data_IF_035453460420
#
_entry.id   IF_035453460420
#
_cell.length_a   1.000
_cell.length_b   1.000
_cell.length_c   1.000
_cell.angle_alpha   90.00
_cell.angle_beta   90.00
_cell.angle_gamma   90.00
#
_symmetry.space_group_name_H-M   'P 1'
#
loop_
_entity.id
_entity.type
_entity.pdbx_description
1 polymer ?
#
# COMPACT_ATOMS: atom_id res chain seq x y z
N UNK A 1 -21.45 19.15 -11.07
CA UNK A 1 -20.77 18.57 -10.07
C UNK A 1 -19.44 17.97 -10.62
N UNK A 2 -18.67 18.23 -10.69
CA UNK A 2 -18.29 17.54 -8.64
C UNK A 2 -16.67 18.41 -8.65
N UNK A 3 -16.67 18.71 -6.82
CA UNK A 3 -15.74 19.29 -7.11
C UNK A 3 -14.29 18.92 -7.14
N UNK A 4 -13.06 19.88 -7.32
CA UNK A 4 -12.03 19.25 -7.31
C UNK A 4 -11.35 19.22 -5.98
N UNK A 5 -10.98 17.76 -5.83
CA UNK A 5 -10.80 17.70 -4.24
C UNK A 5 -9.02 18.66 -4.51
N UNK A 6 -9.55 19.59 -3.27
CA UNK A 6 -8.10 20.46 -3.21
C UNK A 6 -7.33 19.30 -3.12
N UNK A 7 -5.85 19.48 -4.07
CA UNK A 7 -4.49 18.92 -3.99
C UNK A 7 -4.13 18.29 -2.69
N UNK A 8 -4.94 17.48 -1.84
CA UNK A 8 -3.82 16.61 -0.87
C UNK A 8 -1.96 16.29 -1.73
N UNK A 9 -0.95 16.46 -0.96
CA UNK A 9 -0.24 16.66 -1.49
C UNK A 9 -0.09 15.71 -2.66
N UNK A 10 1.31 16.39 -3.55
CA UNK A 10 2.16 15.12 -4.80
C UNK A 10 1.92 13.94 -4.31
N UNK A 11 1.32 12.65 -4.73
CA UNK A 11 2.18 11.72 -4.06
C UNK A 11 3.30 10.92 -4.09
N UNK A 12 3.53 10.85 -2.94
CA UNK A 12 4.85 10.67 -1.87
C UNK A 12 5.38 9.07 -3.01
N UNK A 13 4.38 7.73 -2.73
CA UNK A 13 4.38 6.60 -2.73
C UNK A 13 3.16 6.43 -3.41
N UNK A 14 3.66 5.62 -4.94
CA UNK A 14 2.50 4.79 -5.51
C UNK A 14 3.19 3.29 -5.05
N UNK A 15 2.32 2.40 -4.60
CA UNK A 15 2.24 0.98 -4.72
C UNK A 15 1.39 0.42 -5.39
N UNK A 16 1.63 -0.44 -6.51
CA UNK A 16 0.64 -1.17 -6.90
C UNK A 16 1.12 -2.80 -6.98
N UNK A 17 -0.03 -3.48 -7.28
CA UNK A 17 -0.09 -4.97 -6.78
C UNK A 17 1.30 -5.87 -6.24
N UNK A 18 1.46 -4.98 -4.95
CA UNK A 18 2.76 -5.72 -3.91
C UNK A 18 2.44 -7.31 -3.17
N UNK A 19 3.52 -7.65 -3.82
CA UNK A 19 3.19 -9.44 -3.51
C UNK A 19 4.66 -9.48 -2.45
N UNK A 20 4.64 -10.04 -1.55
CA UNK A 20 5.82 -10.14 -0.45
C UNK A 20 5.27 -11.71 -0.05
N UNK A 21 6.62 -12.85 -0.76
CA UNK A 21 6.75 -13.99 -0.63
C UNK A 21 8.44 -14.62 0.53
N UNK A 22 8.18 -15.74 1.23
CA UNK A 22 9.21 -15.72 1.82
C UNK A 22 9.13 -17.70 1.85
N UNK A 23 10.48 -18.38 1.89
CA UNK A 23 10.85 -19.67 1.90
C UNK A 23 10.52 -20.25 3.48
N UNK A 24 9.52 -21.25 3.35
CA UNK A 24 9.38 -22.28 4.83
C UNK A 24 9.62 -23.64 4.71
N UNK A 25 9.48 -24.07 6.14
CA UNK A 25 9.49 -25.40 6.15
C UNK A 25 8.47 -26.11 5.18
N UNK A 26 7.13 -25.77 4.84
CA UNK A 26 6.25 -26.70 3.94
C UNK A 26 6.29 -25.16 2.92
N UNK A 27 6.89 -25.13 1.58
CA UNK A 27 6.11 -23.96 0.68
C UNK A 27 6.50 -22.97 1.47
N UNK A 28 6.08 -21.97 0.58
CA UNK A 28 6.23 -20.57 0.57
C UNK A 28 4.73 -19.88 1.68
N UNK A 29 5.16 -18.88 2.60
CA UNK A 29 4.22 -17.82 3.09
C UNK A 29 3.91 -16.80 2.19
N UNK A 30 3.27 -16.37 1.63
CA UNK A 30 2.75 -15.54 0.89
C UNK A 30 2.36 -13.96 2.32
N UNK A 31 3.15 -13.54 2.58
CA UNK A 31 3.14 -12.15 3.41
C UNK A 31 2.23 -11.19 3.19
N UNK A 32 2.60 -10.85 1.78
CA UNK A 32 1.48 -10.06 1.17
C UNK A 32 1.15 -10.37 -0.19
N UNK A 33 -0.63 -9.76 -0.34
CA UNK A 33 -1.17 -10.52 -1.46
C UNK A 33 -1.76 -9.25 -2.66
N UNK A 34 -0.92 -9.01 -3.28
CA UNK A 34 -1.34 -8.18 -4.30
C UNK A 34 -1.84 -6.69 -4.00
N UNK A 35 -1.21 -6.10 -3.22
CA UNK A 35 -1.58 -5.00 -2.29
C UNK A 35 -1.48 -3.82 -3.03
N UNK A 36 -2.27 -2.74 -3.44
CA UNK A 36 -2.13 -1.38 -4.17
C UNK A 36 -2.51 -0.34 -3.15
N UNK A 37 -1.97 0.52 -2.96
CA UNK A 37 -2.14 1.85 -2.42
C UNK A 37 -1.48 2.76 -2.43
N UNK A 38 -1.58 4.20 -2.23
CA UNK A 38 -1.18 5.32 -2.03
C UNK A 38 -0.92 6.11 -1.20
N UNK A 39 0.45 6.86 -0.67
CA UNK A 39 0.52 7.97 0.20
C UNK A 39 0.86 9.07 -0.76
N UNK A 40 0.24 10.00 0.24
CA UNK A 40 0.40 11.41 -0.60
C UNK A 40 1.36 12.04 0.44
N UNK A 41 2.27 13.62 0.26
CA UNK A 41 2.42 14.54 1.00
C UNK A 41 2.04 14.74 2.20
N UNK A 42 2.59 14.47 3.57
CA UNK A 42 1.40 15.14 4.28
C UNK A 42 0.58 14.24 5.17
N UNK A 43 0.14 12.66 4.68
CA UNK A 43 -0.05 12.06 5.26
C UNK A 43 0.26 10.88 5.98
N UNK A 44 -0.88 10.39 6.66
CA UNK A 44 0.27 9.01 7.64
C UNK A 44 -0.61 7.49 7.80
N UNK A 45 0.02 6.88 6.67
CA UNK A 45 -0.61 5.89 6.33
C UNK A 45 -0.41 4.69 7.76
N UNK A 46 -1.20 4.08 7.99
CA UNK A 46 -0.92 3.09 9.82
C UNK A 46 -1.39 1.73 8.98
N UNK A 47 -0.58 0.45 9.20
CA UNK A 47 -0.42 -0.98 8.56
C UNK A 47 -0.46 -1.41 10.22
N UNK A 48 -1.97 -2.48 10.31
CA UNK A 48 -1.97 -3.16 11.34
C UNK A 48 -2.09 -4.15 11.31
N UNK A 49 -1.70 -5.14 12.41
CA UNK A 49 -1.79 -6.74 11.90
C UNK A 49 -1.86 -7.03 13.30
N UNK A 50 -2.46 -8.27 13.63
CA UNK A 50 -2.05 -9.29 14.73
C UNK A 50 -1.21 -10.09 14.48
#
# INVERSE_FOLDING_TARGET
MSEGVKAAGEPALLVEDLWVEYPARRGVVKAVRGVSFELRRGETLALIGE
#
